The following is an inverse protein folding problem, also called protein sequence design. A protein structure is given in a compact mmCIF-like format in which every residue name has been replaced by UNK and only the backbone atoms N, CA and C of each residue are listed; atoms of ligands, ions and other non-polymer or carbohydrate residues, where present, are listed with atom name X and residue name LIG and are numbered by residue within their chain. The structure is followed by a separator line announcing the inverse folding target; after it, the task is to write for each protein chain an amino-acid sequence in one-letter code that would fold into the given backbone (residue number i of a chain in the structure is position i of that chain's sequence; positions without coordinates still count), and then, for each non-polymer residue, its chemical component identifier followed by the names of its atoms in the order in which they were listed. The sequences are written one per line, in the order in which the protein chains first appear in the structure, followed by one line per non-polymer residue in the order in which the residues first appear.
data_IF_566259889281
#
_entry.id   IF_566259889281
#
_cell.length_a   1.000
_cell.length_b   1.000
_cell.length_c   1.000
_cell.angle_alpha   90.00
_cell.angle_beta   90.00
_cell.angle_gamma   90.00
#
_symmetry.space_group_name_H-M   'P 1'
#
loop_
_entity.id
_entity.type
_entity.pdbx_description
1 polymer ?
#
# COMPACT_ATOMS: atom_id res chain seq x y z
N UNK A 1 -94.10 -34.87 31.02
CA UNK A 1 -93.11 -34.47 31.76
C UNK A 1 -93.89 -32.74 31.64
N UNK A 2 -93.58 -32.00 33.03
CA UNK A 2 -93.01 -31.89 33.90
C UNK A 2 -91.32 -31.19 33.63
N UNK A 3 -91.21 -30.08 33.76
CA UNK A 3 -91.92 -29.35 35.17
C UNK A 3 -91.40 -27.54 35.10
N UNK A 4 -91.63 -27.03 36.26
CA UNK A 4 -91.43 -25.40 36.95
C UNK A 4 -90.11 -25.62 38.16
N UNK A 5 -89.65 -24.42 38.60
CA UNK A 5 -89.64 -22.93 38.41
C UNK A 5 -88.66 -22.40 38.22
N UNK A 6 -88.13 -21.18 38.21
CA UNK A 6 -88.26 -19.82 39.60
C UNK A 6 -87.83 -18.74 38.53
N UNK A 7 -88.09 -17.63 38.67
CA UNK A 7 -88.42 -16.77 40.07
C UNK A 7 -87.34 -16.10 40.82
N UNK A 8 -86.70 -15.17 41.26
CA UNK A 8 -86.86 -14.09 42.54
C UNK A 8 -85.14 -13.99 42.29
N UNK A 9 -84.20 -13.09 42.93
CA UNK A 9 -84.18 -12.08 43.79
C UNK A 9 -83.97 -10.52 43.38
N UNK A 10 -84.16 -10.49 44.36
CA UNK A 10 -84.27 -8.67 44.70
C UNK A 10 -82.90 -8.16 45.25
N UNK A 11 -82.77 -6.61 45.80
CA UNK A 11 -81.90 -6.31 46.69
C UNK A 11 -81.03 -4.75 45.77
N UNK A 12 -81.99 -3.97 45.74
CA UNK A 12 -81.15 -2.64 44.98
C UNK A 12 -80.29 -2.21 46.42
N UNK A 13 -79.43 -1.68 46.83
CA UNK A 13 -79.07 -1.85 48.24
C UNK A 13 -78.51 -0.45 47.78
N UNK A 14 -79.24 0.08 48.35
CA UNK A 14 -78.81 2.46 48.95
C UNK A 14 -77.24 2.61 49.29
N UNK A 15 -77.19 3.64 48.82
CA UNK A 15 -76.63 4.54 49.14
C UNK A 15 -74.99 4.54 50.46
N UNK A 16 -73.97 5.32 50.02
CA UNK A 16 -73.19 6.20 51.12
C UNK A 16 -73.05 5.45 52.27
N UNK A 17 -71.83 5.02 52.37
CA UNK A 17 -70.61 5.47 53.46
C UNK A 17 -69.08 4.66 53.24
N UNK A 18 -68.65 6.16 52.28
CA UNK A 18 -66.61 5.69 52.66
C UNK A 18 -66.21 7.03 52.22
N UNK A 19 -66.45 8.55 53.45
CA UNK A 19 -65.63 9.21 52.93
C UNK A 19 -64.14 9.17 53.66
N UNK A 20 -63.50 8.11 52.84
CA UNK A 20 -62.00 8.30 52.30
C UNK A 20 -61.22 9.51 51.82
N UNK A 21 -61.01 10.07 52.78
CA UNK A 21 -59.67 11.38 52.05
C UNK A 21 -58.98 10.66 51.28
N UNK A 22 -59.14 10.22 49.78
CA UNK A 22 -57.66 10.11 49.61
C UNK A 22 -56.53 10.96 49.01
N UNK A 23 -55.80 11.17 50.41
CA UNK A 23 -55.14 12.13 50.14
C UNK A 23 -54.50 11.76 48.91
N UNK A 24 -54.48 12.52 47.98
CA UNK A 24 -53.27 12.78 46.30
C UNK A 24 -51.93 12.10 47.03
N UNK A 25 -51.43 11.22 46.98
CA UNK A 25 -50.08 10.83 46.61
C UNK A 25 -49.62 11.82 45.66
N UNK A 26 -48.69 12.49 46.29
CA UNK A 26 -47.67 13.59 44.92
C UNK A 26 -46.83 12.30 44.94
N UNK A 27 -46.76 11.40 44.08
CA UNK A 27 -46.45 11.14 43.04
C UNK A 27 -45.90 12.22 42.31
N UNK A 28 -44.61 13.17 42.28
CA UNK A 28 -43.99 13.54 41.73
C UNK A 28 -43.50 12.37 40.65
N UNK A 29 -44.03 12.47 39.24
CA UNK A 29 -43.42 11.49 38.07
C UNK A 29 -42.26 11.94 38.18
N UNK A 30 -41.81 10.76 37.52
CA UNK A 30 -40.05 10.98 37.54
C UNK A 30 -40.07 11.39 35.95
N UNK A 31 -40.89 12.37 35.41
CA UNK A 31 -41.31 12.27 33.68
C UNK A 31 -40.02 13.50 33.41
N UNK A 32 -39.51 14.22 34.65
CA UNK A 32 -38.23 15.02 33.85
C UNK A 32 -37.44 13.97 33.52
N UNK A 33 -36.93 13.40 33.82
CA UNK A 33 -35.56 12.45 33.50
C UNK A 33 -35.69 11.59 32.40
N UNK A 34 -36.65 11.38 31.36
CA UNK A 34 -37.02 10.92 30.74
C UNK A 34 -37.58 11.77 28.85
N UNK A 35 -37.79 12.59 29.26
CA UNK A 35 -38.30 13.35 27.74
C UNK A 35 -37.39 14.51 27.17
N UNK A 36 -36.77 15.48 28.32
CA UNK A 36 -35.61 16.12 27.78
C UNK A 36 -34.18 15.31 27.05
N UNK A 37 -33.53 14.43 27.93
CA UNK A 37 -32.06 13.84 27.47
C UNK A 37 -32.06 13.56 25.85
N UNK A 38 -33.47 12.82 25.29
CA UNK A 38 -33.49 12.18 23.87
C UNK A 38 -32.66 13.07 22.94
N UNK A 39 -33.35 14.29 22.63
CA UNK A 39 -32.94 15.26 21.59
C UNK A 39 -31.44 15.83 21.19
N UNK A 40 -30.94 15.60 22.85
CA UNK A 40 -29.69 15.85 23.15
C UNK A 40 -28.30 14.44 23.19
N UNK A 41 -28.90 13.69 23.08
CA UNK A 41 -28.46 12.21 23.53
C UNK A 41 -28.34 11.44 22.29
N UNK A 42 -28.86 11.72 21.26
CA UNK A 42 -29.01 11.57 20.26
C UNK A 42 -27.54 11.74 19.37
N UNK A 43 -28.00 12.84 19.52
CA UNK A 43 -26.32 13.95 18.66
C UNK A 43 -24.82 13.21 19.41
N UNK A 44 -25.12 13.30 20.85
CA UNK A 44 -23.85 13.31 21.20
C UNK A 44 -23.69 11.51 20.98
N UNK A 45 -24.54 10.66 21.04
CA UNK A 45 -24.52 9.16 20.71
C UNK A 45 -23.79 9.00 18.85
N UNK A 46 -24.11 9.63 18.50
CA UNK A 46 -23.66 10.06 16.75
C UNK A 46 -22.52 10.15 16.74
N UNK A 47 -22.38 11.41 17.03
CA UNK A 47 -20.49 12.17 17.65
C UNK A 47 -19.54 10.97 17.91
N UNK A 48 -19.88 10.48 19.17
CA UNK A 48 -19.25 9.28 19.78
C UNK A 48 -19.31 8.05 18.81
N UNK A 49 -20.18 7.57 18.69
CA UNK A 49 -19.87 6.53 17.35
C UNK A 49 -19.07 6.99 16.02
N UNK A 50 -19.38 8.15 15.71
CA UNK A 50 -18.44 8.67 14.36
C UNK A 50 -17.56 8.65 14.63
N UNK A 51 -16.96 9.10 16.09
CA UNK A 51 -15.30 9.02 16.35
C UNK A 51 -14.77 7.61 16.28
N UNK A 52 -15.58 6.89 17.01
CA UNK A 52 -15.50 5.59 17.06
C UNK A 52 -15.20 4.64 15.89
N UNK A 53 -15.77 5.22 15.00
CA UNK A 53 -15.65 4.69 13.34
C UNK A 53 -14.18 5.11 13.24
N UNK A 54 -13.74 6.35 13.21
CA UNK A 54 -12.82 7.61 12.45
C UNK A 54 -11.53 6.91 13.15
N UNK A 55 -11.51 6.24 14.47
CA UNK A 55 -10.72 5.82 15.03
C UNK A 55 -10.14 4.24 14.69
N UNK A 56 -11.05 3.49 14.68
CA UNK A 56 -10.91 1.65 14.00
C UNK A 56 -10.49 2.02 12.50
N UNK A 57 -10.93 2.66 11.88
CA UNK A 57 -10.71 3.38 10.75
C UNK A 57 -9.47 3.19 10.36
N UNK A 58 -9.22 4.46 11.16
CA UNK A 58 -7.27 5.17 11.15
C UNK A 58 -6.42 3.81 11.73
N UNK A 59 -6.90 2.87 12.39
CA UNK A 59 -6.43 1.87 12.81
C UNK A 59 -6.00 0.85 11.85
N UNK A 60 -6.69 0.58 11.07
CA UNK A 60 -6.97 -0.15 9.45
C UNK A 60 -5.88 0.13 8.56
N UNK A 61 -6.11 1.76 8.18
CA UNK A 61 -5.23 2.22 7.04
C UNK A 61 -3.88 2.90 7.85
N UNK A 62 -3.28 2.67 8.89
CA UNK A 62 -1.93 2.81 9.69
C UNK A 62 -1.43 1.40 9.66
N UNK A 63 -2.12 -0.02 9.26
CA UNK A 63 -1.61 -1.31 9.09
C UNK A 63 -1.54 -1.74 8.19
N UNK A 64 -1.74 -0.71 6.71
CA UNK A 64 -1.42 -1.57 5.35
C UNK A 64 -1.17 -0.52 4.75
N UNK A 65 -0.16 -0.66 3.72
CA UNK A 65 0.54 0.09 2.83
C UNK A 65 -0.36 0.98 2.14
N UNK A 66 -0.04 2.79 1.41
CA UNK A 66 -0.51 3.83 1.56
C UNK A 66 -1.50 3.47 -0.23
N UNK A 67 -0.87 2.39 -0.65
CA UNK A 67 -1.32 1.89 -2.22
C UNK A 67 -2.85 1.58 -1.73
N UNK A 68 -3.02 0.38 -1.15
CA UNK A 68 -3.82 -0.33 -0.60
C UNK A 68 -4.80 0.40 0.44
N UNK A 69 -4.25 1.48 0.77
CA UNK A 69 -5.25 2.07 1.94
C UNK A 69 -6.29 3.31 1.26
N UNK A 70 -5.57 3.84 -0.14
CA UNK A 70 -6.77 4.57 -1.11
C UNK A 70 -8.10 3.60 -1.09
N UNK A 71 -7.22 2.57 -1.90
CA UNK A 71 -8.37 1.14 -2.52
C UNK A 71 -9.21 0.69 -1.04
N UNK A 72 -8.94 0.35 0.38
CA UNK A 72 -10.00 0.16 1.49
C UNK A 72 -10.65 1.08 1.57
N UNK A 73 -9.96 2.46 1.49
CA UNK A 73 -10.62 3.87 1.73
C UNK A 73 -12.00 4.02 0.24
N UNK A 74 -11.63 3.93 -0.65
CA UNK A 74 -12.76 3.93 -1.47
C UNK A 74 -13.71 2.69 -1.64
N UNK A 75 -13.34 1.76 -1.96
CA UNK A 75 -14.27 0.58 -1.27
C UNK A 75 -15.31 0.85 -0.31
N UNK A 76 -14.37 0.98 1.33
CA UNK A 76 -15.50 1.74 2.42
C UNK A 76 -16.44 2.89 1.98
N UNK A 77 -15.95 3.87 1.21
CA UNK A 77 -16.82 4.70 1.01
C UNK A 77 -17.96 4.63 0.12
N UNK A 78 -17.06 3.75 -0.84
CA UNK A 78 -18.51 3.07 -1.70
C UNK A 78 -19.69 1.92 -1.01
N UNK A 79 -19.42 1.61 0.45
CA UNK A 79 -20.03 0.53 1.12
C UNK A 79 -20.94 1.12 1.48
N UNK A 80 -20.58 1.75 2.43
CA UNK A 80 -21.39 3.07 3.22
C UNK A 80 -22.23 3.86 2.57
N UNK A 81 -21.78 4.73 1.12
CA UNK A 81 -23.04 5.21 0.56
C UNK A 81 -23.67 4.26 -0.05
N UNK A 82 -23.20 3.40 -0.37
CA UNK A 82 -24.35 2.80 -1.37
C UNK A 82 -25.52 1.90 0.20
N UNK A 83 -25.13 1.57 0.98
CA UNK A 83 -25.81 1.69 2.24
C UNK A 83 -26.85 2.61 2.61
N UNK A 84 -26.38 3.77 2.04
CA UNK A 84 -27.29 4.83 2.98
C UNK A 84 -27.92 5.34 1.91
N UNK A 85 -27.76 5.34 0.59
CA UNK A 85 -29.00 5.32 -0.55
C UNK A 85 -29.99 4.09 -0.33
N UNK A 86 -29.47 2.69 -0.09
CA UNK A 86 -30.69 1.90 -0.41
C UNK A 86 -31.27 2.33 1.18
N UNK A 87 -31.26 2.59 2.09
CA UNK A 87 -31.57 2.94 3.22
C UNK A 87 -32.98 3.88 3.06
N UNK A 88 -32.20 5.22 2.08
CA UNK A 88 -33.09 6.64 1.93
C UNK A 88 -33.97 5.82 0.36
N UNK A 89 -33.95 5.47 -0.16
CA UNK A 89 -34.72 4.58 -1.14
C UNK A 89 -35.73 3.73 -0.69
N UNK A 90 -35.60 2.71 0.32
CA UNK A 90 -36.89 2.24 1.52
C UNK A 90 -36.97 2.55 2.87
N UNK A 91 -38.02 3.31 2.96
CA UNK A 91 -38.25 3.65 4.12
C UNK A 91 -38.92 3.14 4.71
N UNK A 92 -39.85 1.88 4.60
CA UNK A 92 -39.77 1.16 5.06
C UNK A 92 -39.57 -0.44 5.07
N UNK A 93 -37.96 0.22 5.66
CA UNK A 93 -37.23 -0.99 5.75
C UNK A 93 -37.59 -1.77 7.69
N UNK A 94 -37.92 -3.07 7.77
CA UNK A 94 -38.08 -3.31 8.83
C UNK A 94 -36.67 -3.56 10.04
N UNK A 95 -36.97 -3.32 11.15
CA UNK A 95 -36.05 -3.65 12.35
C UNK A 95 -34.55 -4.63 12.14
N UNK A 96 -35.15 -5.82 11.36
CA UNK A 96 -33.98 -6.69 10.86
C UNK A 96 -33.68 -6.57 9.78
N UNK A 97 -34.12 -6.27 8.30
CA UNK A 97 -33.15 -5.06 7.39
C UNK A 97 -32.10 -4.09 7.84
N UNK A 98 -32.79 -3.55 9.13
CA UNK A 98 -32.05 -2.09 9.58
C UNK A 98 -30.91 -2.36 9.98
N UNK A 99 -30.65 -3.72 10.68
CA UNK A 99 -30.08 -4.28 11.79
C UNK A 99 -28.78 -5.08 10.73
N UNK A 100 -29.38 -5.89 9.63
CA UNK A 100 -28.80 -6.65 8.60
C UNK A 100 -27.72 -5.89 7.78
N UNK A 101 -28.25 -4.63 7.28
CA UNK A 101 -27.43 -3.20 6.85
C UNK A 101 -26.39 -2.81 7.26
N UNK A 102 -27.16 -2.69 8.86
CA UNK A 102 -25.75 -1.88 9.80
C UNK A 102 -24.25 -2.99 9.71
N UNK A 103 -24.90 -4.16 9.80
CA UNK A 103 -23.91 -5.14 9.91
C UNK A 103 -22.77 -5.47 8.62
N UNK A 104 -23.53 -5.24 7.45
CA UNK A 104 -22.68 -4.78 6.19
C UNK A 104 -21.39 -4.05 5.91
N UNK A 105 -22.01 -3.21 6.90
CA UNK A 105 -21.58 -1.74 6.57
C UNK A 105 -20.35 -2.01 8.01
N UNK A 106 -20.48 -2.52 9.33
CA UNK A 106 -19.56 -2.64 10.45
C UNK A 106 -18.43 -3.73 10.12
N UNK A 107 -18.94 -4.65 8.90
CA UNK A 107 -18.29 -6.20 9.25
C UNK A 107 -16.97 -6.13 8.70
N UNK A 108 -16.50 -5.19 7.75
CA UNK A 108 -15.45 -4.80 7.02
C UNK A 108 -14.39 -4.13 8.18
N UNK A 109 -15.17 -3.33 8.38
CA UNK A 109 -14.20 -2.44 9.55
C UNK A 109 -13.52 -3.37 11.09
N UNK A 110 -14.83 -4.08 11.58
CA UNK A 110 -14.41 -4.69 12.30
C UNK A 110 -13.03 -6.06 11.75
N UNK A 111 -13.50 -6.63 10.80
CA UNK A 111 -12.16 -7.37 10.35
C UNK A 111 -10.95 -6.82 10.23
N UNK A 112 -11.02 -5.35 9.53
CA UNK A 112 -9.49 -4.41 9.72
C UNK A 112 -8.82 -4.40 10.69
N UNK A 113 -9.91 -4.06 11.85
CA UNK A 113 -9.27 -3.63 13.19
C UNK A 113 -8.72 -5.17 13.71
N UNK A 114 -9.36 -6.43 13.78
CA UNK A 114 -9.07 -7.76 14.12
C UNK A 114 -7.31 -7.87 13.45
N UNK A 115 -7.52 -7.57 12.37
CA UNK A 115 -6.38 -7.70 11.58
C UNK A 115 -4.66 -6.81 12.24
N UNK A 116 -4.99 -5.55 12.14
CA UNK A 116 -4.31 -4.39 12.16
C UNK A 116 -3.96 -4.59 14.40
N UNK A 117 -4.81 -5.19 14.93
CA UNK A 117 -4.64 -5.45 16.35
C UNK A 117 -4.11 -6.79 16.69
N UNK A 118 -4.32 -7.59 15.87
CA UNK A 118 -3.62 -8.99 16.71
C UNK A 118 -2.17 -9.47 15.70
N UNK A 119 -1.96 -9.05 14.37
CA UNK A 119 -0.83 -8.78 13.71
C UNK A 119 -0.69 -9.83 12.75
N UNK A 120 -1.64 -11.04 12.85
CA UNK A 120 -2.08 -12.00 11.52
C UNK A 120 -2.07 -11.41 10.23
N UNK A 121 -0.66 -11.65 9.71
CA UNK A 121 -0.61 -11.29 8.06
C UNK A 121 -2.01 -12.05 7.43
N UNK A 122 -1.95 -12.18 6.06
CA UNK A 122 -2.69 -12.89 5.84
C UNK A 122 -4.10 -14.01 5.55
N UNK A 123 -5.38 -12.90 5.74
CA UNK A 123 -6.34 -13.85 5.62
C UNK A 123 -7.13 -13.04 4.71
N UNK A 124 -7.18 -12.98 3.45
CA UNK A 124 -7.39 -12.54 2.41
C UNK A 124 -8.98 -13.62 2.41
N UNK A 125 -10.19 -12.59 2.84
CA UNK A 125 -11.27 -13.08 3.09
C UNK A 125 -12.19 -12.09 1.84
N UNK A 126 -12.09 -13.52 0.74
CA UNK A 126 -12.43 -12.87 -0.70
C UNK A 126 -14.04 -12.56 -0.80
N UNK A 127 -14.90 -11.22 -0.87
CA UNK A 127 -16.47 -11.78 -1.23
C UNK A 127 -16.56 -12.00 -2.36
N UNK A 128 -17.63 -12.56 -2.77
CA UNK A 128 -17.51 -13.49 -4.10
C UNK A 128 -18.06 -12.61 -5.67
N UNK A 129 -17.26 -12.75 -6.14
CA UNK A 129 -17.60 -10.75 -7.57
C UNK A 129 -17.48 -11.70 -9.04
N UNK A 130 -17.61 -12.69 -9.00
CA UNK A 130 -17.77 -13.19 -10.61
C UNK A 130 -16.87 -13.11 -11.36
N UNK A 131 -15.71 -14.28 -11.49
CA UNK A 131 -15.70 -15.12 -12.92
C UNK A 131 -15.16 -14.05 -13.79
N UNK A 132 -13.89 -13.81 -13.41
CA UNK A 132 -13.23 -14.51 -14.44
C UNK A 132 -11.29 -14.97 -13.66
N UNK A 133 -10.88 -16.08 -13.74
CA UNK A 133 -9.97 -17.04 -13.18
C UNK A 133 -8.80 -16.31 -13.91
N UNK A 134 -7.29 -15.71 -13.43
CA UNK A 134 -6.35 -15.37 -13.80
C UNK A 134 -5.51 -16.43 -14.89
N UNK A 135 -5.12 -16.74 -15.94
CA UNK A 135 -4.21 -17.84 -16.14
C UNK A 135 -3.33 -17.37 -15.34
N UNK A 136 -2.66 -18.37 -14.95
CA UNK A 136 -1.33 -18.23 -14.27
C UNK A 136 -0.19 -18.51 -14.97
N UNK A 137 -0.06 -17.22 -15.54
CA UNK A 137 0.89 -16.61 -16.36
C UNK A 137 1.95 -16.80 -15.14
N UNK A 138 3.17 -18.09 -15.66
CA UNK A 138 4.13 -17.96 -15.10
C UNK A 138 4.96 -16.56 -14.75
N UNK A 139 5.20 -16.57 -13.57
CA UNK A 139 5.64 -15.24 -12.79
C UNK A 139 7.17 -15.25 -13.48
N UNK A 140 7.79 -14.23 -14.41
CA UNK A 140 9.37 -14.48 -14.97
C UNK A 140 10.01 -14.93 -14.02
N UNK A 141 11.48 -15.48 -14.04
CA UNK A 141 12.08 -15.55 -12.82
C UNK A 141 13.30 -14.82 -12.60
N UNK A 142 13.09 -13.52 -12.52
CA UNK A 142 13.81 -12.35 -12.22
C UNK A 142 14.64 -12.09 -11.34
N UNK A 143 15.81 -11.53 -11.06
CA UNK A 143 16.64 -10.91 -9.71
C UNK A 143 15.58 -10.31 -8.90
N UNK A 144 14.60 -9.46 -9.51
CA UNK A 144 13.74 -8.82 -8.78
C UNK A 144 12.20 -8.89 -10.32
N UNK A 145 11.15 -9.14 -8.76
CA UNK A 145 10.09 -8.85 -8.94
C UNK A 145 9.36 -7.29 -9.62
N UNK A 146 8.94 -7.17 -10.02
CA UNK A 146 7.91 -5.46 -10.47
C UNK A 146 6.59 -5.78 -11.57
N UNK A 147 5.30 -5.66 -10.43
CA UNK A 147 4.06 -5.06 -11.37
C UNK A 147 3.43 -4.05 -11.00
N UNK A 148 2.62 -4.01 -12.53
CA UNK A 148 1.59 -3.26 -12.37
C UNK A 148 0.22 -3.22 -12.47
N UNK A 149 -0.29 -2.52 -11.39
CA UNK A 149 -1.56 -2.63 -11.14
C UNK A 149 -2.37 -1.24 -11.22
N UNK A 150 -3.91 -0.64 -11.61
CA UNK A 150 -4.29 0.54 -10.68
C UNK A 150 -3.60 1.80 -11.33
N UNK A 151 -2.83 2.06 -11.98
CA UNK A 151 -1.58 2.69 -12.46
C UNK A 151 -0.89 3.30 -11.37
N UNK A 152 0.01 2.05 -10.73
CA UNK A 152 0.86 2.31 -10.06
C UNK A 152 1.63 1.28 -10.19
N UNK A 153 2.78 0.90 -10.21
CA UNK A 153 3.68 -0.43 -9.83
C UNK A 153 3.79 -0.51 -7.78
N UNK A 154 4.02 -1.60 -7.96
CA UNK A 154 4.21 -2.78 -6.58
C UNK A 154 5.10 -2.19 -5.17
N UNK A 155 6.02 -1.33 -6.20
CA UNK A 155 6.98 -0.53 -5.42
C UNK A 155 7.39 0.98 -5.96
N UNK A 156 7.79 1.75 -4.60
CA UNK A 156 8.40 2.61 -5.20
C UNK A 156 9.83 2.90 -4.76
N UNK A 157 10.59 1.65 -4.67
CA UNK A 157 12.09 1.39 -4.59
C UNK A 157 12.39 -0.27 -5.22
N UNK A 158 13.10 0.39 -6.05
CA UNK A 158 13.88 -1.57 -7.01
C UNK A 158 15.22 -1.29 -6.36
N UNK A 159 15.88 -2.53 -5.67
CA UNK A 159 16.79 -2.77 -4.79
C UNK A 159 17.93 -3.57 -5.79
N UNK A 160 18.96 -2.96 -6.47
CA UNK A 160 19.99 -3.92 -7.75
C UNK A 160 21.35 -3.96 -7.02
N UNK A 161 21.69 -5.36 -7.30
CA UNK A 161 22.77 -5.36 -6.97
C UNK A 161 23.88 -4.63 -7.90
N UNK A 162 25.19 -3.86 -7.40
CA UNK A 162 25.75 -2.54 -8.67
C UNK A 162 26.91 -3.31 -9.02
N UNK A 163 26.92 -2.79 -10.28
CA UNK A 163 28.25 -3.70 -11.13
C UNK A 163 27.95 -5.18 -11.92
N UNK A 164 26.57 -5.44 -11.42
CA UNK A 164 26.14 -6.78 -12.31
C UNK A 164 24.70 -6.69 -13.08
N UNK A 165 24.92 -6.98 -14.43
CA UNK A 165 23.85 -7.19 -14.74
C UNK A 165 21.97 -7.67 -14.11
N UNK A 166 20.78 -7.21 -14.63
CA UNK A 166 20.04 -8.02 -13.34
C UNK A 166 19.00 -7.93 -13.98
N UNK A 167 17.97 -8.74 -13.71
CA UNK A 167 16.74 -9.57 -15.10
C UNK A 167 15.68 -9.23 -14.35
N UNK A 168 14.88 -8.03 -14.22
CA UNK A 168 13.58 -7.35 -13.77
C UNK A 168 12.42 -8.10 -14.17
N UNK A 169 11.93 -8.95 -13.95
CA UNK A 169 10.67 -9.62 -14.18
C UNK A 169 9.71 -8.49 -13.72
N UNK A 170 9.17 -8.39 -15.23
CA UNK A 170 7.74 -7.55 -14.96
C UNK A 170 6.39 -8.03 -15.64
N UNK A 171 5.71 -7.38 -14.85
CA UNK A 171 4.09 -8.22 -14.94
C UNK A 171 3.56 -7.13 -15.04
N UNK A 172 2.40 -6.77 -16.52
CA UNK A 172 1.60 -5.80 -16.09
C UNK A 172 -0.08 -6.64 -16.25
N UNK A 173 -0.59 -6.21 -14.54
CA UNK A 173 -1.77 -6.58 -14.94
C UNK A 173 -2.78 -5.71 -14.81
N UNK A 174 -2.27 -4.35 -14.90
CA UNK A 174 -3.20 -3.20 -15.57
C UNK A 174 -3.84 -3.19 -16.84
N UNK A 175 -5.43 -2.96 -16.40
CA UNK A 175 -5.84 -2.71 -18.34
C UNK A 175 -4.85 -2.00 -19.08
N UNK A 176 -4.07 -1.26 -19.06
CA UNK A 176 -3.17 -0.04 -19.54
C UNK A 176 -2.04 -0.73 -20.11
N UNK A 177 -1.27 -0.59 -20.94
CA UNK A 177 0.26 -0.39 -21.74
C UNK A 177 1.28 0.05 -20.51
N UNK A 178 2.55 -0.29 -20.17
CA UNK A 178 3.32 -0.15 -19.42
C UNK A 178 4.51 -0.28 -19.78
N UNK A 179 5.57 0.35 -19.20
CA UNK A 179 7.35 0.01 -19.52
C UNK A 179 8.01 0.82 -18.06
N UNK A 180 9.27 -0.21 -18.36
CA UNK A 180 10.10 0.27 -17.04
C UNK A 180 11.40 0.93 -17.88
N UNK A 181 11.41 2.38 -17.48
CA UNK A 181 12.52 3.11 -17.72
C UNK A 181 13.82 3.61 -16.44
N UNK A 182 14.68 3.54 -16.55
CA UNK A 182 15.97 3.84 -15.20
C UNK A 182 16.58 5.15 -15.89
N UNK A 183 16.44 6.12 -14.93
CA UNK A 183 16.89 7.90 -15.36
C UNK A 183 18.09 8.23 -14.58
N UNK A 184 19.33 8.78 -14.84
CA UNK A 184 20.35 9.23 -13.62
C UNK A 184 19.92 10.01 -12.35
N UNK A 185 18.01 10.54 -12.68
CA UNK A 185 17.34 11.63 -11.40
C UNK A 185 15.79 11.92 -12.62
N UNK A 186 15.33 12.45 -11.56
CA UNK A 186 13.82 13.04 -11.81
C UNK A 186 13.90 14.26 -12.85
N UNK A 187 14.55 14.74 -13.28
CA UNK A 187 14.84 15.67 -13.93
C UNK A 187 15.02 14.99 -15.25
N UNK A 188 16.10 14.10 -15.59
CA UNK A 188 16.38 13.33 -16.52
C UNK A 188 14.83 12.37 -17.19
N UNK A 189 14.25 11.88 -16.16
CA UNK A 189 12.97 11.41 -16.27
C UNK A 189 11.79 12.21 -16.58
N UNK A 190 11.56 13.03 -15.93
CA UNK A 190 10.43 13.96 -16.39
C UNK A 190 10.71 15.10 -18.04
N UNK A 191 12.13 14.64 -18.46
CA UNK A 191 12.18 15.46 -19.65
C UNK A 191 12.36 13.92 -20.43
N UNK A 192 12.38 12.87 -19.89
CA UNK A 192 12.05 11.91 -21.13
C UNK A 192 13.88 11.52 -21.65
N UNK A 193 15.11 12.04 -21.35
CA UNK A 193 16.34 11.96 -22.17
C UNK A 193 17.52 11.45 -20.74
N UNK A 194 18.36 10.42 -21.89
CA UNK A 194 19.47 10.02 -21.04
C UNK A 194 18.79 9.20 -20.42
N UNK A 195 18.14 8.20 -20.96
CA UNK A 195 17.51 6.96 -19.92
C UNK A 195 18.96 6.01 -20.00
N UNK A 196 19.37 5.62 -18.75
CA UNK A 196 20.46 4.82 -18.26
C UNK A 196 20.09 3.15 -18.61
N UNK A 197 18.67 2.84 -18.66
CA UNK A 197 17.85 1.64 -19.54
C UNK A 197 16.67 1.81 -19.88
N UNK A 198 15.69 1.72 -21.24
CA UNK A 198 14.90 1.68 -21.49
C UNK A 198 14.00 0.51 -21.77
N UNK A 199 13.12 -0.06 -21.24
CA UNK A 199 12.29 -1.41 -21.56
C UNK A 199 11.51 -0.98 -22.35
N UNK A 200 10.88 -2.46 -23.71
CA UNK A 200 9.73 -2.42 -24.55
C UNK A 200 8.26 -1.90 -23.96
N UNK A 201 7.46 -1.50 -24.24
CA UNK A 201 6.39 -1.49 -23.83
C UNK A 201 5.35 -2.70 -23.78
N UNK A 202 4.67 -3.08 -22.96
CA UNK A 202 4.20 -4.28 -22.16
C UNK A 202 2.51 -3.88 -22.41
N UNK A 203 2.22 -4.86 -22.89
CA UNK A 203 0.30 -4.50 -23.04
C UNK A 203 -0.22 -5.38 -21.98
N UNK A 204 -1.69 -4.98 -21.60
CA UNK A 204 -2.56 -4.52 -20.74
C UNK A 204 -2.64 -6.89 -20.66
N UNK A 205 -2.04 -7.28 -19.80
CA UNK A 205 -2.22 -8.67 -18.84
C UNK A 205 -1.05 -9.34 -19.59
N UNK A 206 -0.20 -8.90 -19.73
CA UNK A 206 1.29 -9.51 -20.08
C UNK A 206 2.46 -9.63 -19.46
N UNK A 207 3.67 -10.49 -19.40
CA UNK A 207 4.35 -10.10 -18.43
C UNK A 207 5.66 -10.19 -19.66
N UNK A 208 7.03 -9.77 -19.20
CA UNK A 208 8.02 -9.73 -20.04
C UNK A 208 9.51 -9.90 -18.50
N UNK A 209 10.78 -10.26 -18.94
CA UNK A 209 11.79 -10.12 -18.95
C UNK A 209 12.89 -8.77 -19.16
N UNK A 210 13.09 -7.54 -18.23
CA UNK A 210 13.47 -6.68 -18.59
C UNK A 210 15.29 -6.77 -18.24
N UNK A 211 16.33 -6.88 -19.24
CA UNK A 211 17.71 -7.25 -18.86
C UNK A 211 18.09 -5.32 -18.77
N UNK A 212 18.74 -5.53 -17.33
CA UNK A 212 19.05 -3.98 -16.40
C UNK A 212 20.54 -3.89 -16.70
N UNK A 213 21.30 -3.12 -17.71
CA UNK A 213 22.44 -3.09 -17.86
C UNK A 213 23.24 -2.81 -16.65
N UNK A 214 24.76 -3.21 -16.35
CA UNK A 214 25.43 -3.26 -15.09
C UNK A 214 25.49 -1.51 -14.24
N UNK A 215 24.93 -1.09 -13.78
CA UNK A 215 24.72 0.42 -12.48
C UNK A 215 25.30 0.44 -11.87
N UNK A 216 26.83 1.37 -11.63
CA UNK A 216 27.52 1.85 -11.04
C UNK A 216 26.97 2.03 -9.90
N UNK A 217 27.94 1.85 -8.79
CA UNK A 217 27.09 2.03 -7.49
C UNK A 217 26.01 3.29 -6.92
N UNK A 218 24.70 3.44 -6.42
CA UNK A 218 24.46 4.83 -6.55
C UNK A 218 22.51 5.16 -6.24
N UNK A 219 22.27 5.95 -6.23
CA UNK A 219 20.73 5.97 -6.36
C UNK A 219 20.47 6.40 -7.53
N UNK A 220 19.28 6.37 -7.95
CA UNK A 220 18.81 6.03 -9.80
C UNK A 220 17.21 6.67 -9.20
N UNK A 221 16.67 6.92 -10.47
CA UNK A 221 14.98 6.92 -10.80
C UNK A 221 14.19 6.32 -11.94
N UNK A 222 13.12 5.34 -11.68
CA UNK A 222 12.42 5.12 -12.77
C UNK A 222 11.03 5.55 -12.79
N UNK A 223 10.93 5.49 -13.57
CA UNK A 223 9.47 5.57 -14.65
C UNK A 223 8.79 4.83 -15.62
N UNK A 224 7.65 4.25 -15.76
CA UNK A 224 6.87 4.28 -16.57
C UNK A 224 6.69 5.57 -17.77
N UNK A 225 7.19 5.42 -18.97
CA UNK A 225 7.26 6.43 -19.83
C UNK A 225 6.00 6.79 -20.85
N UNK A 226 5.06 6.18 -20.45
CA UNK A 226 3.73 6.27 -21.05
C UNK A 226 2.92 6.93 -19.59
N UNK A 227 3.06 6.24 -18.31
CA UNK A 227 2.74 7.11 -17.38
C UNK A 227 3.45 7.56 -16.19
N UNK A 228 4.35 8.81 -16.28
CA UNK A 228 5.54 9.49 -15.62
C UNK A 228 5.27 9.29 -14.01
N UNK A 229 4.00 9.39 -13.24
CA UNK A 229 3.44 9.66 -12.05
C UNK A 229 3.53 8.07 -11.68
N UNK A 230 4.17 6.99 -12.31
CA UNK A 230 4.49 5.65 -12.09
C UNK A 230 5.72 5.51 -11.95
N UNK A 231 6.24 6.45 -10.71
CA UNK A 231 7.67 6.03 -10.46
C UNK A 231 8.26 5.76 -9.04
N UNK A 232 9.67 5.87 -8.64
CA UNK A 232 10.10 5.70 -7.75
C UNK A 232 11.85 5.64 -7.92
N UNK A 233 12.39 5.49 -6.87
CA UNK A 233 13.93 5.34 -6.53
C UNK A 233 14.36 3.72 -6.66
N UNK A 234 16.24 3.89 -7.85
CA UNK A 234 16.68 2.76 -7.53
C UNK A 234 17.71 2.58 -6.96
N UNK A 235 17.98 1.60 -6.01
CA UNK A 235 19.27 1.88 -5.47
C UNK A 235 19.94 0.72 -5.77
N UNK A 236 21.50 0.63 -6.46
CA UNK A 236 22.24 -0.03 -7.45
C UNK A 236 22.99 0.11 -5.78
N UNK A 237 23.25 -1.41 -4.42
CA UNK A 237 24.01 -1.80 -3.63
C UNK A 237 25.34 -1.71 -3.98
N UNK A 238 25.84 -1.55 -3.45
CA UNK A 238 27.40 -2.00 -3.61
C UNK A 238 27.65 -3.72 -3.15
N UNK A 239 27.63 -4.25 -3.65
CA UNK A 239 27.15 -5.75 -2.90
C UNK A 239 28.64 -5.93 -2.07
N UNK A 240 28.79 -6.82 -1.00
CA UNK A 240 29.84 -7.08 -0.17
C UNK A 240 30.63 -8.83 -0.64
N UNK A 241 31.64 -7.57 -2.19
CA UNK A 241 32.35 -8.28 -2.51
C UNK A 241 32.87 -9.28 -2.28
N UNK A 242 32.57 -10.81 -3.01
CA UNK A 242 32.56 -11.99 -3.21
C UNK A 242 34.53 -11.94 -3.79
N UNK A 243 35.37 -11.20 -3.55
CA UNK A 243 36.64 -10.99 -3.90
C UNK A 243 37.07 -12.28 -4.80
N UNK A 244 37.10 -12.59 -5.89
CA UNK A 244 37.96 -13.03 -6.80
C UNK A 244 38.25 -12.19 -7.74
N UNK A 245 39.29 -11.90 -7.98
CA UNK A 245 39.84 -10.82 -9.17
C UNK A 245 40.88 -11.51 -10.34
N UNK A 246 41.64 -10.64 -11.32
CA UNK A 246 42.48 -11.42 -11.95
C UNK A 246 41.77 -12.46 -13.42
N UNK A 247 41.52 -11.47 -14.63
CA UNK A 247 41.35 -11.99 -15.75
C UNK A 247 42.05 -11.44 -16.96
N UNK A 248 42.86 -10.35 -17.05
CA UNK A 248 43.45 -10.15 -17.90
C UNK A 248 45.17 -9.47 -17.48
N UNK A 249 46.32 -10.14 -17.79
CA UNK A 249 47.39 -9.43 -17.05
C UNK A 249 48.45 -10.47 -18.40
N UNK A 250 48.65 -10.28 -19.29
CA UNK A 250 49.78 -10.54 -19.95
C UNK A 250 51.52 -10.53 -19.31
N UNK A 251 52.29 -11.33 -19.79
CA UNK A 251 53.37 -11.86 -18.56
C UNK A 251 54.92 -11.01 -19.45
N UNK A 252 55.72 -10.45 -18.12
CA UNK A 252 56.61 -9.29 -18.76
C UNK A 252 57.53 -9.41 -17.31
N UNK A 253 58.88 -10.46 -17.22
CA UNK A 253 59.21 -10.63 -16.41
C UNK A 253 60.54 -9.58 -15.78
N UNK A 254 60.40 -9.24 -14.64
CA UNK A 254 61.63 -9.05 -14.14
C UNK A 254 62.11 -9.40 -12.38
N UNK A 255 62.83 -9.57 -11.74
CA UNK A 255 63.38 -9.53 -10.16
C UNK A 255 63.47 -8.31 -9.09
N UNK A 256 63.04 -8.64 -8.64
CA UNK A 256 63.30 -6.95 -7.74
C UNK A 256 64.54 -6.22 -7.08
N UNK A 257 64.55 -5.24 -6.87
CA UNK A 257 65.49 -4.36 -6.63
C UNK A 257 65.62 -4.21 -4.71
N UNK A 258 66.84 -4.24 -3.71
CA UNK A 258 67.03 -4.04 -2.56
C UNK A 258 67.15 -2.85 -2.11
N UNK A 259 67.27 -2.93 -0.53
CA UNK A 259 67.77 -1.67 -0.23
C UNK A 259 68.95 -1.48 0.60
N UNK A 260 69.46 0.19 0.35
CA UNK A 260 70.59 0.41 1.93
C UNK A 260 71.73 -0.79 2.40
N UNK A 261 72.94 0.09 1.81
CA UNK A 261 74.18 -1.24 2.25
C UNK A 261 75.67 -0.67 2.19
N UNK A 262 75.58 0.73 2.04
CA UNK A 262 76.96 1.40 2.21
C UNK A 262 78.37 1.18 1.88
N UNK A 263 79.33 2.03 1.41
CA UNK A 263 80.55 2.36 1.69
C UNK A 263 81.37 1.92 0.71
N UNK A 264 82.28 2.78 -0.09
CA UNK A 264 83.26 2.80 -0.02
C UNK A 264 84.23 2.90 -1.65
N UNK A 265 84.52 4.26 -2.30
CA UNK A 265 86.00 4.20 -2.74
C UNK A 265 85.97 4.51 -4.46
N UNK A 266 86.76 5.32 -4.89
CA UNK A 266 86.95 5.81 -6.35
C UNK A 266 86.02 5.39 -7.45
N UNK A 267 86.54 5.93 -8.66
CA UNK A 267 87.30 7.24 -8.74
C UNK A 267 87.22 7.47 -10.33
N UNK A 268 86.77 8.69 -10.69
CA UNK A 268 86.81 9.30 -12.31
C UNK A 268 86.04 8.77 -13.00
N UNK A 269 86.02 9.13 -14.66
CA UNK A 269 85.96 10.57 -14.71
C UNK A 269 85.73 10.30 -16.66
N UNK A 270 85.34 11.91 -16.79
CA UNK A 270 85.27 12.12 -18.43
C UNK A 270 83.30 11.98 -18.71
N UNK A 271 82.77 13.25 -19.03
CA UNK A 271 82.38 13.97 -20.23
C UNK A 271 82.13 13.65 -21.53
N UNK A 272 81.55 14.52 -22.65
CA UNK A 272 81.15 14.01 -23.42
C UNK A 272 79.62 13.53 -23.78
N UNK A 273 78.39 14.39 -24.79
CA UNK A 273 78.29 15.31 -25.47
C UNK A 273 78.13 14.64 -26.48
N UNK A 274 76.97 15.09 -26.73
CA UNK A 274 76.53 14.88 -28.50
C UNK A 274 75.04 15.91 -28.36
N UNK A 275 74.94 16.67 -29.21
CA UNK A 275 73.50 17.08 -29.72
C UNK A 275 73.46 16.39 -31.45
N UNK A 276 72.03 15.80 -31.62
CA UNK A 276 71.47 15.86 -32.51
C UNK A 276 69.93 15.59 -32.56
N UNK A 277 69.65 16.32 -34.21
CA UNK A 277 68.18 16.21 -34.49
C UNK A 277 68.12 16.96 -35.65
N UNK A 278 66.47 16.33 -35.67
CA UNK A 278 65.01 16.39 -36.98
C UNK A 278 64.16 16.71 -36.54
N UNK A 279 62.89 17.23 -36.74
CA UNK A 279 62.69 17.91 -38.05
C UNK A 279 61.84 16.27 -38.25
N UNK A 280 60.32 16.95 -39.19
CA UNK A 280 59.83 18.29 -38.97
C UNK A 280 58.36 17.99 -39.43
N UNK A 281 57.24 18.93 -39.56
CA UNK A 281 56.17 19.15 -40.26
C UNK A 281 55.21 17.49 -39.78
N UNK A 282 53.86 17.86 -40.13
CA UNK A 282 53.50 18.75 -40.52
C UNK A 282 51.59 18.26 -41.37
N UNK A 283 50.91 19.07 -40.70
CA UNK A 283 49.15 19.13 -40.56
C UNK A 283 48.82 18.55 -42.16
N UNK A 284 47.46 18.26 -42.29
CA UNK A 284 46.50 17.80 -43.45
C UNK A 284 45.47 18.07 -42.89
N UNK A 285 44.30 18.67 -43.45
CA UNK A 285 43.26 19.54 -43.22
C UNK A 285 42.20 18.63 -43.87
#
# INVERSE_FOLDING_TARGET
MTEQPTKDDDSGSSMMDDVRIKVPQLNLPDEIKFRAPLPILIPLAAIAGIALVAFLFSRVLLSVPREAAIVIASVMAINILGAFAFAALRPDLTRVHRAELAMVVAYPLLIGVVIAVIGIGEASTEAPGAESAPTEAAAAAGDFQLSADGLAFDTDTIELAAGEQQTIAFDNQDSAEHNLSVYQDEEAGQSQKGALFAGDNIAAGDSTEYQVDPLPAGEYYFQCDIHPTMNGDVVAEAGASGGKGAGSGSGGSSKPKPAGGGKGGNGGGGAGGGKGGNGGGGEGA
#
